data_IF_622013271545
#
_entry.id   IF_622013271545
#
_cell.length_a   1.000
_cell.length_b   1.000
_cell.length_c   1.000
_cell.angle_alpha   90.00
_cell.angle_beta   90.00
_cell.angle_gamma   90.00
#
_symmetry.space_group_name_H-M   'P 1'
#
loop_
_entity.id
_entity.type
_entity.pdbx_description
1 polymer ?
#
# COMPACT_ATOMS: atom_id res chain seq x y z
N UNK A 1 -17.35 -22.47 0.52
CA UNK A 1 -17.83 -22.33 -1.12
C UNK A 1 -18.93 -21.13 -1.09
N UNK A 2 -18.96 -20.85 -1.30
CA UNK A 2 -20.15 -19.67 -2.12
C UNK A 2 -20.47 -19.83 -3.42
N UNK A 3 -20.92 -21.50 -3.60
CA UNK A 3 -21.88 -21.70 -4.77
C UNK A 3 -23.35 -20.77 -4.49
N UNK A 4 -23.05 -19.42 -5.03
CA UNK A 4 -24.84 -18.56 -5.10
C UNK A 4 -24.09 -18.26 -6.47
N UNK A 5 -24.75 -18.83 -7.46
CA UNK A 5 -25.08 -18.70 -9.16
C UNK A 5 -25.95 -17.22 -9.30
N UNK A 6 -25.63 -16.60 -10.26
CA UNK A 6 -26.48 -15.29 -10.66
C UNK A 6 -28.27 -16.40 -10.73
N UNK A 7 -28.24 -16.85 -11.01
CA UNK A 7 -29.61 -17.75 -10.89
C UNK A 7 -30.08 -18.00 -9.47
N UNK A 8 -29.63 -18.48 -8.39
CA UNK A 8 -30.18 -18.27 -7.03
C UNK A 8 -30.22 -16.72 -6.50
N UNK A 9 -29.19 -16.42 -6.67
CA UNK A 9 -29.93 -14.83 -6.40
C UNK A 9 -30.95 -14.16 -7.00
N UNK A 10 -31.44 -14.71 -8.56
CA UNK A 10 -32.95 -14.00 -9.11
C UNK A 10 -34.03 -15.12 -8.29
N UNK A 11 -34.02 -16.51 -7.89
CA UNK A 11 -34.52 -16.81 -7.20
C UNK A 11 -35.10 -16.02 -5.57
N UNK A 12 -33.84 -15.95 -5.38
CA UNK A 12 -34.04 -15.99 -4.11
C UNK A 12 -34.78 -14.10 -4.12
N UNK A 13 -34.52 -13.28 -4.84
CA UNK A 13 -34.86 -11.97 -5.22
C UNK A 13 -36.38 -12.49 -5.78
N UNK A 14 -36.85 -12.87 -6.48
CA UNK A 14 -38.28 -13.62 -6.36
C UNK A 14 -39.10 -13.34 -5.42
N UNK A 15 -38.45 -14.83 -4.59
CA UNK A 15 -39.44 -15.22 -3.75
C UNK A 15 -39.38 -14.18 -2.81
N UNK A 16 -38.11 -13.18 -2.35
CA UNK A 16 -38.23 -12.20 -1.52
C UNK A 16 -39.11 -10.60 -1.91
N UNK A 17 -39.23 -10.59 -2.90
CA UNK A 17 -40.32 -9.76 -3.61
C UNK A 17 -41.50 -10.75 -3.40
N UNK A 18 -41.66 -11.95 -3.85
CA UNK A 18 -43.26 -12.19 -2.87
C UNK A 18 -43.19 -12.33 -1.40
N UNK A 19 -42.60 -11.97 -0.62
CA UNK A 19 -43.33 -12.26 0.97
C UNK A 19 -43.19 -11.36 1.16
N UNK A 20 -41.93 -10.25 0.80
CA UNK A 20 -42.09 -9.16 1.78
C UNK A 20 -42.72 -8.26 0.89
N UNK A 21 -42.93 -8.37 -0.43
CA UNK A 21 -43.61 -7.50 -1.14
C UNK A 21 -42.23 -6.59 -2.66
N UNK A 22 -42.44 -6.00 -3.44
CA UNK A 22 -41.84 -5.21 -3.80
C UNK A 22 -40.99 -4.08 -3.64
N UNK A 23 -42.14 -3.48 -3.00
CA UNK A 23 -41.94 -2.10 -2.25
C UNK A 23 -41.23 -1.94 -1.37
N UNK A 24 -41.25 -3.07 -0.08
CA UNK A 24 -40.20 -3.06 0.69
C UNK A 24 -39.09 -3.96 1.25
N UNK A 25 -38.87 -5.25 0.09
CA UNK A 25 -37.63 -5.30 -0.10
C UNK A 25 -36.07 -4.46 -0.44
N UNK A 26 -36.58 -3.35 -1.47
CA UNK A 26 -35.17 -2.21 -1.63
C UNK A 26 -35.22 -1.48 -0.24
N UNK A 27 -36.34 -1.31 0.84
CA UNK A 27 -36.32 -0.28 2.06
C UNK A 27 -35.38 -1.33 2.91
N UNK A 28 -35.91 -2.94 3.36
CA UNK A 28 -35.16 -3.82 3.93
C UNK A 28 -33.44 -3.62 3.67
N UNK A 29 -33.28 -4.16 2.13
CA UNK A 29 -31.95 -4.29 1.88
C UNK A 29 -31.24 -2.69 2.04
N UNK A 30 -31.64 -1.65 2.23
CA UNK A 30 -31.47 -0.21 2.33
C UNK A 30 -30.56 -0.33 3.71
N UNK A 31 -32.02 -0.53 4.77
CA UNK A 31 -31.96 -0.78 5.98
C UNK A 31 -30.85 -1.39 6.80
N UNK A 32 -30.83 -2.78 6.27
CA UNK A 32 -29.92 -3.93 6.58
C UNK A 32 -28.26 -3.35 5.94
N UNK A 33 -28.27 -2.72 5.33
CA UNK A 33 -27.13 -2.41 4.02
C UNK A 33 -26.33 -1.48 4.77
N UNK A 34 -27.24 0.05 5.74
CA UNK A 34 -26.64 0.41 6.89
C UNK A 34 -26.46 0.30 7.90
N UNK A 35 -27.02 -1.13 8.35
CA UNK A 35 -26.23 -1.59 9.44
C UNK A 35 -25.35 -2.62 9.27
N UNK A 36 -25.12 -3.22 8.24
CA UNK A 36 -23.53 -3.88 8.11
C UNK A 36 -22.73 -2.92 8.38
N UNK A 37 -22.97 -1.88 7.15
CA UNK A 37 -21.76 -0.54 6.93
C UNK A 37 -21.34 0.05 8.25
N UNK A 38 -22.47 0.39 9.28
CA UNK A 38 -22.11 0.44 10.67
C UNK A 38 -21.30 -0.52 11.49
N UNK A 39 -21.50 -1.58 11.57
CA UNK A 39 -20.99 -2.84 12.28
C UNK A 39 -19.43 -2.80 11.53
N UNK A 40 -19.70 -2.87 9.56
CA UNK A 40 -17.88 -2.92 9.27
C UNK A 40 -17.17 -1.78 9.64
N UNK A 41 -17.57 -0.44 9.78
CA UNK A 41 -16.95 0.41 10.25
C UNK A 41 -16.36 0.44 11.83
N UNK A 42 -16.83 0.00 12.66
CA UNK A 42 -17.16 -0.15 14.26
C UNK A 42 -15.13 -1.06 13.85
N UNK A 43 -15.49 -2.57 13.07
CA UNK A 43 -15.11 -3.39 13.46
C UNK A 43 -13.61 -3.12 12.23
N UNK A 44 -13.46 -1.99 11.84
CA UNK A 44 -12.18 -1.40 10.98
C UNK A 44 -11.59 -0.26 11.51
N UNK A 45 -12.33 0.11 12.62
CA UNK A 45 -11.83 1.24 13.66
C UNK A 45 -10.88 0.15 14.93
N UNK A 46 -11.76 -1.01 15.35
CA UNK A 46 -11.09 -1.58 16.38
C UNK A 46 -10.21 -2.55 15.48
N UNK A 47 -10.12 -2.77 14.31
CA UNK A 47 -8.62 -3.58 13.57
C UNK A 47 -7.83 -2.50 13.70
N UNK A 48 -8.01 -0.80 13.42
CA UNK A 48 -6.92 -0.01 13.41
C UNK A 48 -6.55 0.11 14.79
N UNK A 49 -6.95 0.11 15.57
CA UNK A 49 -6.41 0.38 16.92
C UNK A 49 -5.74 -0.71 17.66
N UNK A 50 -6.32 -2.04 17.43
CA UNK A 50 -5.61 -3.51 17.38
C UNK A 50 -4.29 -3.13 16.91
N UNK A 51 -3.95 -3.32 15.46
CA UNK A 51 -2.70 -2.85 14.60
C UNK A 51 -1.96 -1.63 15.25
N UNK A 52 -2.35 -0.92 15.81
CA UNK A 52 -1.54 0.35 16.19
C UNK A 52 -1.03 0.07 17.46
N UNK A 53 -1.73 -0.92 18.35
CA UNK A 53 -0.87 -1.06 19.64
C UNK A 53 -0.43 -2.51 19.31
N UNK A 54 -0.45 -3.41 18.53
CA UNK A 54 0.19 -4.53 17.97
C UNK A 54 1.66 -4.30 17.78
N UNK A 55 1.21 -2.91 16.54
CA UNK A 55 2.47 -2.31 16.02
C UNK A 55 3.55 -1.93 17.41
N UNK A 56 2.47 -1.11 17.62
CA UNK A 56 3.69 -0.46 18.95
C UNK A 56 4.27 -1.45 20.23
N UNK A 57 3.56 -2.49 20.42
CA UNK A 57 4.20 -3.37 21.39
C UNK A 57 6.04 -4.00 20.28
N UNK A 58 5.06 -4.57 18.71
CA UNK A 58 6.60 -5.39 17.89
C UNK A 58 7.43 -3.96 17.73
N UNK A 59 7.23 -3.02 18.13
CA UNK A 59 8.31 -1.60 17.33
C UNK A 59 8.94 -1.73 18.90
N UNK A 60 8.25 -1.38 20.03
CA UNK A 60 9.27 -1.94 21.47
C UNK A 60 9.72 -2.62 21.43
N UNK A 61 9.55 -3.69 20.89
CA UNK A 61 10.48 -4.87 21.07
C UNK A 61 11.82 -5.22 20.47
N UNK A 62 11.41 -4.16 18.67
CA UNK A 62 12.33 -4.28 18.06
C UNK A 62 13.65 -3.05 18.34
N UNK A 63 12.99 -1.94 19.43
CA UNK A 63 13.62 -1.26 20.01
C UNK A 63 14.76 -1.59 21.06
N UNK A 64 14.45 -2.26 22.03
CA UNK A 64 14.70 -3.27 23.06
C UNK A 64 15.81 -3.66 22.28
N UNK A 65 15.61 -4.90 21.20
CA UNK A 65 16.52 -5.60 20.72
C UNK A 65 17.72 -4.73 20.15
N UNK A 66 17.56 -3.69 19.31
CA UNK A 66 18.57 -2.91 19.05
C UNK A 66 19.58 -2.54 20.02
N UNK A 67 18.76 -1.42 20.81
CA UNK A 67 19.37 -1.23 22.41
C UNK A 67 20.65 -1.85 22.67
N UNK A 68 20.41 -3.47 22.63
CA UNK A 68 20.73 -4.91 23.60
C UNK A 68 21.87 -4.96 22.82
N UNK A 69 21.58 -4.60 21.20
CA UNK A 69 22.57 -5.16 20.17
C UNK A 69 23.76 -3.77 20.07
N UNK A 70 23.59 -2.33 20.27
CA UNK A 70 24.10 -1.16 20.16
C UNK A 70 25.27 -1.56 21.38
N UNK A 71 24.39 -1.59 22.70
CA UNK A 71 24.96 -1.88 24.26
C UNK A 71 25.95 -3.00 24.27
N UNK A 72 25.91 -4.09 23.68
CA UNK A 72 26.99 -5.14 23.67
C UNK A 72 28.37 -4.63 22.38
N UNK A 73 28.06 -3.74 21.34
CA UNK A 73 28.51 -3.36 20.15
C UNK A 73 30.11 -2.44 21.07
N UNK A 74 28.66 -1.81 21.84
CA UNK A 74 29.93 -0.60 22.59
C UNK A 74 30.82 -0.96 23.32
N UNK A 75 30.33 -2.16 23.98
CA UNK A 75 30.97 -3.24 24.67
C UNK A 75 31.93 -3.87 24.45
N UNK A 76 31.71 -3.55 23.45
CA UNK A 76 33.33 -4.57 22.22
C UNK A 76 33.87 -3.87 22.07
N UNK A 77 33.67 -2.30 21.58
CA UNK A 77 34.55 -1.69 20.94
C UNK A 77 35.68 -0.48 22.09
N UNK A 78 34.51 -1.01 23.51
CA UNK A 78 35.18 -0.05 24.55
C UNK A 78 36.44 -0.95 25.15
N UNK A 79 36.04 -2.35 24.92
CA UNK A 79 37.36 -2.93 25.41
C UNK A 79 37.82 -3.70 24.05
N UNK A 80 37.86 -3.00 23.05
CA UNK A 80 39.26 -3.36 21.76
C UNK A 80 40.08 -2.08 22.34
N UNK A 81 38.80 -0.95 21.90
CA UNK A 81 40.06 0.26 22.89
C UNK A 81 40.82 0.50 24.12
N UNK A 82 40.47 -0.21 25.04
CA UNK A 82 40.93 -0.61 26.33
C UNK A 82 42.26 -1.55 25.90
N UNK A 83 41.83 -2.80 25.19
CA UNK A 83 43.24 -3.43 24.40
C UNK A 83 44.45 -2.57 24.12
N UNK A 84 43.64 -1.62 23.43
CA UNK A 84 44.90 -0.64 22.57
C UNK A 84 45.30 0.31 23.67
N UNK A 85 44.70 1.02 24.48
CA UNK A 85 44.72 1.90 25.50
C UNK A 85 46.13 1.11 26.57
N UNK A 86 46.46 0.33 26.60
CA UNK A 86 47.06 -0.26 27.87
C UNK A 86 48.50 -0.62 26.83
N UNK A 87 49.19 -0.07 27.41
CA UNK A 87 50.86 0.28 26.29
C UNK A 87 51.57 -0.89 27.38
N UNK A 88 51.95 -2.03 26.54
CA UNK A 88 52.94 -2.87 26.65
C UNK A 88 53.83 -3.76 25.79
N UNK A 89 54.30 -3.28 25.00
CA UNK A 89 55.00 -4.18 23.88
C UNK A 89 55.18 -5.68 22.72
N UNK A 90 55.36 -5.26 21.80
CA UNK A 90 55.90 -5.89 20.74
C UNK A 90 55.07 -6.70 20.00
N UNK A 91 55.40 -5.87 18.70
CA UNK A 91 55.50 -6.70 17.27
C UNK A 91 53.99 -6.62 16.00
N UNK A 92 54.58 -5.75 15.22
CA UNK A 92 53.49 -5.86 13.59
C UNK A 92 54.07 -7.24 12.98
N UNK A 93 52.78 -7.63 12.39
CA UNK A 93 52.62 -8.47 10.94
C UNK A 93 52.44 -7.38 10.16
N UNK A 94 53.16 -7.24 8.70
CA UNK A 94 52.94 -6.79 7.68
C UNK A 94 51.20 -7.50 7.04
N UNK A 95 51.09 -5.83 6.11
CA UNK A 95 51.02 -6.58 4.79
C UNK A 95 49.87 -6.94 4.51
N UNK A 96 48.68 -6.84 3.63
CA UNK A 96 48.47 -7.04 2.39
C UNK A 96 47.28 -6.03 1.45
N UNK A 97 47.84 -6.00 0.73
CA UNK A 97 47.20 -4.66 -0.41
C UNK A 97 46.97 -5.87 -1.27
N UNK A 98 45.21 -5.82 -1.91
CA UNK A 98 44.82 -6.20 -3.12
C UNK A 98 43.30 -6.59 -2.76
N UNK A 99 42.52 -5.73 -3.31
CA UNK A 99 41.47 -5.92 -4.46
C UNK A 99 41.14 -4.95 -5.28
N UNK A 100 41.75 -4.53 -6.30
CA UNK A 100 41.11 -4.38 -7.60
C UNK A 100 40.26 -5.12 -7.90
N UNK A 101 38.78 -4.78 -8.43
CA UNK A 101 38.12 -5.81 -9.13
C UNK A 101 37.12 -4.65 -10.08
N UNK A 102 37.17 -4.42 -11.70
CA UNK A 102 36.89 -3.70 -12.21
C UNK A 102 36.09 -4.14 -12.67
N UNK A 103 34.90 -3.06 -12.88
CA UNK A 103 33.26 -3.24 -14.26
C UNK A 103 32.74 -4.87 -14.17
N UNK A 104 31.44 -4.08 -13.78
CA UNK A 104 30.19 -4.60 -14.72
C UNK A 104 29.24 -3.33 -14.86
N UNK A 105 29.11 -2.72 -16.01
CA UNK A 105 28.00 -2.32 -16.32
C UNK A 105 26.69 -2.34 -16.18
N UNK A 106 25.83 -1.51 -15.99
CA UNK A 106 24.50 -1.44 -16.25
C UNK A 106 24.26 0.36 -16.40
N UNK A 107 24.34 0.69 -17.87
CA UNK A 107 23.51 2.13 -18.18
C UNK A 107 22.28 2.37 -17.34
N UNK A 108 21.85 2.52 -16.05
CA UNK A 108 21.14 3.02 -15.55
C UNK A 108 20.87 4.73 -15.54
N UNK A 109 20.05 5.32 -16.48
CA UNK A 109 19.88 7.21 -16.73
C UNK A 109 19.98 7.39 -15.04
N UNK A 110 20.43 8.42 -14.66
CA UNK A 110 21.13 8.96 -13.28
C UNK A 110 19.29 9.30 -12.97
N UNK A 111 19.02 8.83 -11.74
CA UNK A 111 17.92 8.84 -11.02
C UNK A 111 16.67 10.18 -11.66
N UNK A 112 17.56 11.58 -11.47
CA UNK A 112 17.10 12.56 -12.03
C UNK A 112 16.25 12.46 -13.26
N UNK A 113 16.55 12.07 -14.35
CA UNK A 113 16.29 11.71 -15.96
C UNK A 113 14.75 10.82 -15.52
N UNK A 114 15.36 9.88 -14.51
CA UNK A 114 13.62 9.31 -14.41
C UNK A 114 12.57 9.74 -13.54
N UNK A 115 12.62 10.80 -13.06
CA UNK A 115 11.95 11.97 -12.15
C UNK A 115 11.32 12.78 -13.28
N UNK A 116 12.29 13.08 -14.32
CA UNK A 116 11.38 14.22 -15.14
C UNK A 116 10.68 12.97 -16.09
N UNK A 117 10.75 12.23 -16.47
CA UNK A 117 10.55 11.55 -17.35
C UNK A 117 9.24 11.21 -17.02
N UNK A 118 9.16 10.82 -15.54
CA UNK A 118 7.63 10.32 -15.17
C UNK A 118 6.83 11.76 -15.31
N UNK A 119 6.98 12.62 -14.70
CA UNK A 119 6.86 13.92 -14.49
C UNK A 119 6.46 14.44 -15.43
N UNK A 120 6.79 14.13 -16.83
CA UNK A 120 6.03 14.43 -18.05
C UNK A 120 5.25 13.53 -18.47
N UNK A 121 5.11 12.20 -18.21
CA UNK A 121 4.20 11.43 -18.49
C UNK A 121 3.01 11.44 -17.71
N UNK A 122 2.53 11.71 -16.68
CA UNK A 122 1.87 12.24 -15.68
C UNK A 122 0.99 13.52 -16.32
N UNK A 123 1.56 14.65 -16.43
CA UNK A 123 1.38 15.84 -17.72
C UNK A 123 0.18 15.41 -18.66
N UNK A 124 0.84 14.70 -19.45
CA UNK A 124 -0.25 13.95 -20.34
C UNK A 124 -1.42 13.49 -20.43
N UNK A 125 -1.45 12.36 -19.16
CA UNK A 125 -2.41 11.80 -18.74
C UNK A 125 -3.79 12.77 -18.02
N UNK A 126 -3.25 14.07 -17.55
CA UNK A 126 -3.97 14.80 -16.86
C UNK A 126 -4.26 16.10 -17.78
N UNK A 127 -3.84 16.02 -19.19
CA UNK A 127 -4.65 16.64 -20.33
C UNK A 127 -5.31 15.49 -21.18
N UNK A 128 -5.29 14.26 -21.43
CA UNK A 128 -6.26 13.48 -21.93
C UNK A 128 -7.64 13.43 -21.01
N UNK A 129 -7.82 13.37 -19.65
CA UNK A 129 -8.97 13.29 -19.21
C UNK A 129 -9.63 14.72 -19.07
N UNK A 130 -9.02 15.55 -19.45
CA UNK A 130 -10.02 17.11 -19.91
C UNK A 130 -10.70 17.28 -21.22
N UNK A 131 -10.11 16.47 -22.00
CA UNK A 131 -10.67 16.81 -23.40
C UNK A 131 -11.46 15.59 -23.40
N UNK A 132 -11.70 14.59 -22.94
CA UNK A 132 -12.78 13.25 -23.03
C UNK A 132 -14.36 13.77 -22.50
N UNK A 133 -14.34 14.63 -21.75
CA UNK A 133 -15.26 15.51 -20.86
C UNK A 133 -15.74 16.40 -22.15
N UNK A 134 -15.81 16.72 -23.37
CA UNK A 134 -16.53 17.48 -24.36
C UNK A 134 -16.92 16.94 -25.62
N UNK A 135 -16.96 16.07 -25.92
CA UNK A 135 -17.47 15.17 -27.08
C UNK A 135 -18.71 13.93 -26.76
N UNK A 136 -19.04 14.10 -25.59
CA UNK A 136 -20.32 13.36 -25.68
C UNK A 136 -21.81 14.04 -25.32
N UNK A 137 -22.27 14.68 -26.29
CA UNK A 137 -23.63 15.04 -26.06
C UNK A 137 -24.38 14.29 -27.46
N UNK A 138 -25.64 13.78 -27.21
CA UNK A 138 -26.31 12.66 -28.33
C UNK A 138 -26.84 13.13 -28.98
N UNK A 139 -27.52 12.50 -30.55
CA UNK A 139 -28.13 12.92 -31.58
C UNK A 139 -29.66 13.10 -30.84
N UNK A 140 -30.31 13.96 -31.34
CA UNK A 140 -32.20 14.23 -30.83
C UNK A 140 -32.63 14.77 -32.43
N UNK A 141 -33.65 13.82 -32.73
CA UNK A 141 -34.05 13.68 -34.13
C UNK A 141 -35.26 15.40 -34.09
N UNK A 142 -35.09 16.29 -34.90
CA UNK A 142 -36.59 16.72 -35.47
C UNK A 142 -36.27 17.47 -36.48
N UNK A 143 -37.66 17.02 -36.88
CA UNK A 143 -38.27 18.13 -37.99
C UNK A 143 -37.90 18.47 -39.66
N UNK A 144 -38.14 17.81 -40.42
CA UNK A 144 -38.04 17.82 -41.67
C UNK A 144 -39.66 18.58 -42.25
N UNK A 145 -39.78 19.78 -42.47
CA UNK A 145 -40.63 19.99 -43.52
C UNK A 145 -40.49 20.40 -44.93
N UNK A 146 -41.21 20.22 -45.80
CA UNK A 146 -41.46 20.63 -47.14
C UNK A 146 -40.03 20.72 -48.24
N UNK A 147 -40.62 19.85 -49.66
CA UNK A 147 -40.66 20.76 -50.44
C UNK A 147 -40.92 19.66 -51.62
#
# INVERSE_FOLDING_TARGET
MLDIGFLELLIISVVGLLVLGPERLPKAARTAGLWIGKIKRTVSGMQREINAQLEAEELRQKLDEQQKKLDESLGRVKRDVERYAEPDDATPPEGNDQHGATEAGNDEPPASERLDKALASKARRDATTAEQASTSSPPSDKDSPSR
#
